data_IF_403107628119
#
_entry.id   IF_403107628119
#
_cell.length_a   1.000
_cell.length_b   1.000
_cell.length_c   1.000
_cell.angle_alpha   90.00
_cell.angle_beta   90.00
_cell.angle_gamma   90.00
#
_symmetry.space_group_name_H-M   'P 1'
#
loop_
_entity.id
_entity.type
_entity.pdbx_description
1 polymer ?
#
# COMPACT_ATOMS: atom_id res chain seq x y z
N UNK A 1 -14.46 -4.83 13.75
CA UNK A 1 -13.07 -5.34 14.07
C UNK A 1 -12.12 -4.01 14.55
N UNK A 2 -11.81 -4.86 15.10
CA UNK A 2 -10.66 -3.78 16.23
C UNK A 2 -9.49 -3.81 16.28
N UNK A 3 -8.76 -3.20 14.72
CA UNK A 3 -7.50 -2.80 14.33
C UNK A 3 -7.32 -1.56 14.51
N UNK A 4 -6.38 -1.42 15.81
CA UNK A 4 -5.91 -0.22 16.62
C UNK A 4 -4.54 0.11 15.33
N UNK A 5 -4.76 1.63 14.86
CA UNK A 5 -4.10 2.30 14.05
C UNK A 5 -2.71 2.63 15.13
N UNK A 6 -1.48 2.45 13.92
CA UNK A 6 0.04 2.67 14.86
C UNK A 6 0.23 3.86 14.71
N UNK A 7 0.90 4.16 15.95
CA UNK A 7 1.52 5.43 16.08
C UNK A 7 2.57 5.57 15.40
N UNK A 8 2.55 6.47 14.77
CA UNK A 8 3.52 6.84 13.61
C UNK A 8 4.62 7.59 13.92
N UNK A 9 6.48 7.37 13.97
CA UNK A 9 7.23 7.59 14.08
C UNK A 9 8.22 7.87 12.91
N UNK A 10 9.31 8.80 13.09
CA UNK A 10 9.91 8.89 11.92
C UNK A 10 10.99 7.10 12.16
N UNK A 11 11.29 6.54 11.33
CA UNK A 11 12.16 5.32 11.31
C UNK A 11 13.51 5.62 11.71
N UNK A 12 13.85 4.26 12.51
CA UNK A 12 15.16 4.35 13.44
C UNK A 12 16.16 3.79 12.73
N UNK A 13 16.47 3.39 11.47
CA UNK A 13 17.10 3.11 10.52
C UNK A 13 16.44 3.66 9.34
N UNK A 14 16.94 4.59 9.04
CA UNK A 14 16.32 5.41 7.62
C UNK A 14 16.76 4.21 6.15
N UNK A 15 18.07 3.69 6.36
CA UNK A 15 18.27 3.08 5.09
C UNK A 15 17.51 1.67 5.19
N UNK A 16 17.27 1.11 6.44
CA UNK A 16 16.50 -0.52 5.87
C UNK A 16 14.96 -0.10 5.70
N UNK A 17 14.53 0.98 6.03
CA UNK A 17 13.28 1.80 5.72
C UNK A 17 12.84 1.87 4.16
N UNK A 18 14.16 2.23 4.06
CA UNK A 18 14.06 2.70 2.56
C UNK A 18 14.31 1.35 1.73
N UNK A 19 14.92 0.43 2.14
CA UNK A 19 14.88 -0.82 1.42
C UNK A 19 13.68 -1.13 1.58
N UNK A 20 12.75 -1.71 2.73
CA UNK A 20 11.18 -2.14 2.77
C UNK A 20 10.58 -1.10 2.01
N UNK A 21 10.74 -0.02 1.97
CA UNK A 21 9.79 0.85 1.10
C UNK A 21 9.83 0.73 -0.77
N UNK A 22 11.11 0.26 -0.66
CA UNK A 22 11.29 -0.11 -2.04
C UNK A 22 10.56 -1.69 -2.63
N UNK A 23 10.73 -2.22 -1.62
CA UNK A 23 10.09 -3.69 -1.45
C UNK A 23 8.59 -3.82 -1.37
N UNK A 24 8.29 -2.79 -1.00
CA UNK A 24 6.44 -2.65 -0.57
C UNK A 24 6.26 -1.95 -1.81
N UNK A 25 7.06 -1.07 -3.05
CA UNK A 25 6.91 -1.10 -3.77
C UNK A 25 6.36 -1.86 -5.23
N UNK A 26 7.74 -2.55 -4.79
CA UNK A 26 7.38 -3.74 -5.71
C UNK A 26 6.27 -4.92 -5.93
N UNK A 27 6.13 -4.97 -4.97
CA UNK A 27 4.77 -5.82 -4.73
C UNK A 27 3.56 -5.16 -5.10
N UNK A 28 3.41 -3.77 -4.84
CA UNK A 28 2.03 -3.10 -4.96
C UNK A 28 2.38 -3.06 -6.90
N UNK A 29 3.17 -2.71 -7.84
CA UNK A 29 3.58 -2.21 -9.07
C UNK A 29 3.52 -3.82 -9.27
N UNK A 30 4.12 -4.69 -9.00
CA UNK A 30 4.40 -6.13 -10.37
C UNK A 30 5.58 -5.73 -10.96
N UNK A 31 5.54 -6.31 -12.00
CA UNK A 31 6.56 -5.76 -13.14
C UNK A 31 6.38 -4.70 -14.10
N UNK A 32 7.08 -3.57 -14.29
CA UNK A 32 7.30 -2.89 -14.67
C UNK A 32 7.76 -3.00 -15.91
N UNK A 33 8.35 -3.89 -16.70
CA UNK A 33 9.09 -4.35 -17.94
C UNK A 33 7.72 -4.69 -18.74
N UNK A 34 7.42 -4.08 -19.47
CA UNK A 34 6.65 -3.61 -20.70
C UNK A 34 6.90 -5.73 -21.47
N UNK A 35 5.77 -5.87 -21.46
CA UNK A 35 5.77 -7.37 -22.59
C UNK A 35 5.49 -7.28 -23.84
N UNK A 36 5.78 -7.99 -24.59
CA UNK A 36 4.93 -7.63 -26.21
C UNK A 36 4.45 -9.05 -27.20
N UNK A 37 3.39 -9.35 -27.21
CA UNK A 37 2.49 -10.43 -27.67
C UNK A 37 1.89 -9.84 -28.55
N UNK A 38 1.94 -10.83 -29.98
CA UNK A 38 1.90 -10.84 -31.07
C UNK A 38 1.49 -9.16 -31.47
N UNK A 39 2.71 -8.87 -31.25
CA UNK A 39 3.20 -7.28 -31.88
C UNK A 39 2.44 -5.81 -31.02
N UNK A 40 1.69 -6.82 -29.87
CA UNK A 40 1.15 -5.40 -29.10
C UNK A 40 1.91 -5.17 -27.98
N UNK A 41 2.08 -4.07 -27.45
CA UNK A 41 3.39 -4.20 -26.04
C UNK A 41 1.92 -3.18 -25.21
N UNK A 42 2.00 -4.46 -24.33
CA UNK A 42 1.69 -4.07 -22.55
C UNK A 42 2.46 -4.04 -21.48
N UNK A 43 1.44 -3.38 -20.49
CA UNK A 43 2.03 -3.57 -19.18
C UNK A 43 1.31 -4.74 -18.32
N UNK A 44 1.72 -4.81 -16.97
CA UNK A 44 0.79 -6.11 -16.20
C UNK A 44 0.08 -5.28 -15.54
N UNK A 45 -1.26 -6.00 -15.06
CA UNK A 45 -2.23 -5.62 -14.85
C UNK A 45 -2.20 -5.13 -13.17
N UNK A 46 -1.25 -5.55 -12.77
CA UNK A 46 -1.10 -5.27 -11.38
C UNK A 46 0.03 -3.69 -11.32
N UNK A 47 0.60 -3.44 -12.41
CA UNK A 47 0.96 -1.84 -13.04
C UNK A 47 -0.14 -0.93 -13.13
N UNK A 48 -0.84 -1.59 -14.08
CA UNK A 48 -2.06 -0.93 -14.39
C UNK A 48 -2.77 -0.45 -13.58
N UNK A 49 -3.29 -1.56 -12.80
CA UNK A 49 -4.30 -0.83 -11.67
C UNK A 49 -3.26 -0.04 -10.35
N UNK A 50 -2.15 0.00 -10.26
CA UNK A 50 -1.49 0.49 -9.61
C UNK A 50 -1.41 2.02 -10.32
N UNK A 51 -1.50 2.39 -11.03
CA UNK A 51 -1.32 3.69 -11.93
C UNK A 51 -2.62 4.38 -11.58
N UNK A 52 -4.01 3.76 -11.48
CA UNK A 52 -4.93 3.85 -11.36
C UNK A 52 -5.38 4.62 -10.09
N UNK A 53 -4.73 4.51 -9.04
CA UNK A 53 -4.86 5.13 -7.55
C UNK A 53 -4.26 6.47 -7.21
N UNK A 54 -3.28 7.13 -8.52
CA UNK A 54 -2.83 8.78 -8.34
C UNK A 54 -2.11 8.49 -7.39
N UNK A 55 -1.48 7.32 -6.80
CA UNK A 55 -0.39 7.35 -5.54
C UNK A 55 0.87 8.69 -5.79
N UNK A 56 0.81 9.57 -4.51
CA UNK A 56 2.25 10.40 -4.56
C UNK A 56 2.50 10.79 -2.99
N UNK A 57 3.13 11.56 -2.87
CA UNK A 57 3.91 11.55 -1.98
C UNK A 57 4.53 10.58 -1.21
N UNK A 58 5.10 9.88 -1.02
CA UNK A 58 5.83 8.75 -1.04
C UNK A 58 6.49 9.36 0.28
N UNK A 59 6.32 8.78 1.55
CA UNK A 59 7.23 9.46 2.54
C UNK A 59 7.45 7.61 3.70
N UNK A 60 8.75 7.76 3.96
CA UNK A 60 9.25 6.78 4.68
C UNK A 60 8.91 6.73 5.93
N UNK A 61 7.71 6.03 7.01
CA UNK A 61 7.51 6.33 8.02
C UNK A 61 8.25 4.58 8.80
N UNK A 62 8.11 5.04 10.31
CA UNK A 62 7.85 4.02 11.07
C UNK A 62 6.98 4.29 11.97
N UNK A 63 6.91 2.60 13.05
CA UNK A 63 5.95 2.88 14.01
C UNK A 63 6.50 2.82 15.66
N UNK A 64 5.80 3.10 16.74
CA UNK A 64 6.64 2.96 17.88
C UNK A 64 6.97 1.86 18.04
N UNK A 65 6.21 0.65 17.58
CA UNK A 65 6.30 -0.90 17.65
C UNK A 65 7.30 -1.00 17.43
N UNK A 66 8.32 -0.80 16.38
CA UNK A 66 9.38 -0.79 15.69
C UNK A 66 9.31 -1.43 14.35
N UNK A 67 7.92 -1.40 13.88
CA UNK A 67 7.99 -1.24 12.12
C UNK A 67 8.35 -0.43 11.02
N UNK A 68 8.71 -0.72 9.88
CA UNK A 68 8.84 0.32 9.27
C UNK A 68 7.98 -0.36 8.10
N UNK A 69 7.40 1.21 7.50
CA UNK A 69 6.57 0.89 6.37
C UNK A 69 6.70 2.44 5.20
N UNK A 70 5.37 2.82 4.51
CA UNK A 70 5.43 3.18 3.64
C UNK A 70 4.39 4.57 3.59
N UNK A 71 4.27 5.55 3.61
CA UNK A 71 3.26 6.27 3.27
C UNK A 71 2.79 6.57 2.28
N UNK A 72 1.59 6.73 1.24
CA UNK A 72 1.28 7.62 0.04
C UNK A 72 -0.16 8.19 -0.07
N UNK A 73 -0.09 9.27 -0.71
CA UNK A 73 -1.32 9.75 -0.60
C UNK A 73 -2.17 8.88 -1.94
N UNK A 74 -3.47 8.59 -1.94
CA UNK A 74 -3.99 8.34 -3.18
C UNK A 74 -5.33 9.11 -3.59
N UNK A 75 -5.98 9.26 -4.59
CA UNK A 75 -7.12 9.75 -5.28
C UNK A 75 -7.90 8.49 -5.80
N UNK A 76 -8.17 7.39 -5.21
CA UNK A 76 -9.11 6.54 -5.84
C UNK A 76 -10.21 6.68 -6.08
N UNK A 77 -11.01 5.46 -6.46
CA UNK A 77 -12.71 6.07 -6.50
C UNK A 77 -13.15 5.57 -4.96
N UNK A 78 -12.32 4.87 -4.14
CA UNK A 78 -13.44 4.24 -2.85
C UNK A 78 -12.53 5.27 -1.91
N UNK A 79 -11.43 5.60 -1.77
CA UNK A 79 -10.54 6.32 -0.76
C UNK A 79 -9.50 7.18 -1.66
N UNK A 80 -9.91 8.18 -0.56
CA UNK A 80 -9.07 9.25 -0.96
C UNK A 80 -8.36 10.28 0.10
N UNK A 81 -6.80 9.80 0.48
CA UNK A 81 -6.42 10.40 1.44
C UNK A 81 -5.14 9.61 1.45
N UNK A 82 -4.44 9.03 2.85
CA UNK A 82 -3.28 8.10 3.12
C UNK A 82 -3.89 7.10 2.93
N UNK A 83 -2.44 6.22 2.56
CA UNK A 83 -2.10 4.77 3.00
C UNK A 83 -1.15 4.53 3.58
N UNK A 84 -1.09 3.66 4.69
CA UNK A 84 0.22 3.62 5.16
C UNK A 84 0.45 1.89 5.74
N UNK A 85 1.61 1.22 4.68
CA UNK A 85 1.99 -0.09 4.81
C UNK A 85 2.99 -0.38 5.71
N UNK A 86 2.74 -0.89 6.89
CA UNK A 86 4.15 -1.52 7.62
C UNK A 86 4.20 -2.70 7.44
N UNK A 87 5.77 -2.98 7.37
CA UNK A 87 5.80 -4.70 7.80
C UNK A 87 6.30 -4.88 9.22
N UNK A 88 5.74 -5.92 9.20
CA UNK A 88 5.65 -6.31 11.39
C UNK A 88 6.74 -7.85 11.27
N UNK A 89 8.18 -7.08 11.62
CA UNK A 89 8.92 -8.34 11.38
C UNK A 89 8.70 -9.79 12.44
N UNK A 90 7.67 -9.54 13.37
CA UNK A 90 7.56 -10.28 13.98
C UNK A 90 6.81 -11.58 13.63
N UNK A 91 6.00 -11.04 12.71
CA UNK A 91 5.00 -12.01 11.91
C UNK A 91 5.39 -12.19 10.37
N UNK A 92 6.32 -11.43 9.85
CA UNK A 92 6.84 -11.26 8.22
C UNK A 92 5.72 -11.38 7.21
N UNK A 93 4.52 -10.49 8.17
CA UNK A 93 3.16 -10.14 7.54
C UNK A 93 3.47 -8.46 7.22
N UNK A 94 2.15 -7.93 6.34
CA UNK A 94 1.97 -6.53 6.23
C UNK A 94 0.89 -6.16 7.10
N UNK A 95 1.14 -5.21 7.47
CA UNK A 95 -0.35 -4.21 8.17
C UNK A 95 -0.75 -2.70 6.83
N UNK A 96 -1.93 -2.65 6.77
CA UNK A 96 -2.31 -1.92 5.96
C UNK A 96 -3.13 -1.14 6.45
N UNK A 97 -3.30 0.16 6.53
CA UNK A 97 -4.17 1.61 7.15
C UNK A 97 -4.58 2.79 5.98
N UNK A 98 -6.15 2.50 6.05
CA UNK A 98 -6.31 3.84 4.90
C UNK A 98 -6.65 4.70 6.22
N UNK A 99 -6.16 6.09 5.92
CA UNK A 99 -6.29 7.33 6.86
C UNK A 99 -7.16 8.37 5.95
N UNK A 100 -8.28 9.38 6.70
CA UNK A 100 -8.64 10.17 6.10
C UNK A 100 -7.56 11.58 5.48
N UNK A 101 -7.68 11.98 4.26
CA UNK A 101 -7.01 12.76 3.78
C UNK A 101 -6.66 14.12 4.96
N UNK A 102 -7.42 14.40 5.75
CA UNK A 102 -7.34 15.70 6.13
C UNK A 102 -7.27 15.70 7.55
N UNK A 103 -7.06 14.37 8.51
CA UNK A 103 -7.30 13.89 10.05
C UNK A 103 -6.54 12.57 9.73
N UNK A 104 -5.93 12.48 11.22
CA UNK A 104 -5.06 11.74 11.68
C UNK A 104 -6.40 10.52 12.36
N UNK A 105 -6.74 9.81 11.48
CA UNK A 105 -8.13 8.99 11.52
C UNK A 105 -8.39 7.91 10.70
N UNK A 106 -8.30 6.83 11.14
CA UNK A 106 -8.13 5.55 10.52
C UNK A 106 -9.71 5.04 9.66
N UNK A 107 -9.68 5.26 8.73
CA UNK A 107 -11.15 4.55 7.79
C UNK A 107 -10.89 3.33 7.97
N UNK A 108 -10.19 2.44 7.57
CA UNK A 108 -10.09 1.16 7.75
C UNK A 108 -8.48 0.28 8.18
N UNK A 109 -8.40 -0.53 8.59
CA UNK A 109 -7.32 -1.44 8.81
C UNK A 109 -6.92 -3.02 8.45
N UNK A 110 -6.19 -3.26 8.46
CA UNK A 110 -6.01 -4.82 7.89
C UNK A 110 -4.45 -5.36 8.41
N UNK A 111 -4.76 -6.56 9.18
CA UNK A 111 -3.43 -6.63 9.87
C UNK A 111 -3.08 -8.23 9.05
N UNK A 112 -1.89 -8.41 9.45
CA UNK A 112 -0.91 -9.99 8.89
C UNK A 112 -1.58 -10.45 7.45
N UNK A 113 -1.28 -9.19 6.00
CA UNK A 113 -1.50 -9.34 5.05
C UNK A 113 -0.28 -9.92 4.43
N UNK A 114 -0.49 -10.97 3.66
CA UNK A 114 0.98 -11.58 3.27
C UNK A 114 1.13 -10.95 1.97
N UNK A 115 2.62 -10.97 1.31
CA UNK A 115 3.11 -10.33 0.09
C UNK A 115 2.13 -10.46 -1.49
N UNK A 116 1.49 -11.99 -0.89
CA UNK A 116 0.48 -12.07 -2.45
C UNK A 116 -0.65 -11.37 -2.59
N UNK A 117 -0.93 -11.17 -1.01
CA UNK A 117 -2.27 -9.83 -0.87
C UNK A 117 -2.26 -8.96 -0.99
N UNK A 118 -1.27 -8.23 -1.03
CA UNK A 118 -0.79 -6.96 -0.52
C UNK A 118 -1.35 -5.75 -1.46
N UNK A 119 -1.16 -6.56 -2.78
CA UNK A 119 -1.29 -5.65 -4.04
C UNK A 119 -3.36 -5.37 -3.97
N UNK A 120 -3.87 -6.52 -3.72
CA UNK A 120 -4.90 -6.65 -3.91
C UNK A 120 -5.92 -6.05 -2.81
N UNK A 121 -5.70 -5.98 -1.93
CA UNK A 121 -5.98 -5.16 -0.69
C UNK A 121 -5.99 -4.13 -0.65
N UNK A 122 -4.92 -3.58 -1.33
CA UNK A 122 -4.85 -2.10 -1.24
C UNK A 122 -6.05 -1.39 -2.89
N UNK A 123 -5.70 -2.34 -3.72
CA UNK A 123 -6.98 -2.13 -5.02
C UNK A 123 -8.34 -2.05 -4.79
N UNK A 124 -8.49 -2.83 -3.66
CA UNK A 124 -9.97 -3.41 -3.90
C UNK A 124 -10.57 -1.83 -2.40
N UNK A 125 -9.48 -1.83 -2.00
CA UNK A 125 -9.92 -0.44 -0.99
C UNK A 125 -9.99 1.11 -1.85
N UNK A 126 -8.67 0.82 -2.38
CA UNK A 126 -8.49 2.21 -3.21
C UNK A 126 -9.87 2.43 -4.55
N UNK A 127 -9.50 1.68 -5.23
CA UNK A 127 -9.95 2.06 -6.35
C UNK A 127 -11.11 1.16 -6.61
N UNK A 128 -11.41 -0.11 -6.35
CA UNK A 128 -12.37 -1.20 -6.69
C UNK A 128 -13.84 -0.55 -6.35
N UNK A 129 -14.72 0.04 -7.34
CA UNK A 129 -16.12 -0.04 -6.97
C UNK A 129 -16.76 -1.03 -5.86
N UNK A 130 -17.82 -0.72 -5.54
CA UNK A 130 -18.40 -1.83 -4.93
C UNK A 130 -18.94 -2.83 -5.93
N UNK A 131 -18.62 -4.36 -5.67
CA UNK A 131 -18.77 -5.32 -6.57
C UNK A 131 -20.06 -5.63 -7.17
N UNK A 132 -20.40 -5.12 -8.09
CA UNK A 132 -21.95 -5.30 -8.99
C UNK A 132 -22.39 -6.12 -8.60
N UNK A 133 -21.70 -7.27 -8.52
CA UNK A 133 -22.07 -8.39 -8.37
C UNK A 133 -22.93 -8.72 -7.24
N UNK A 134 -22.61 -7.86 -7.49
CA UNK A 134 -23.30 -8.10 -6.48
C UNK A 134 -23.87 -7.65 -6.56
#
# INVERSE_FOLDING_TARGET
MDYEMKKITAPSDVNACKEMAQYILTLLKGSTAPKTINGITCISERLRQFCTWGAKSFMLIGSTDGCYGLQFVVSGLKHRGRVRIYYNPASDYFDVEFIRARKEELVEGFEDIDFEQLHNVCHKHIERADDPEV
#
